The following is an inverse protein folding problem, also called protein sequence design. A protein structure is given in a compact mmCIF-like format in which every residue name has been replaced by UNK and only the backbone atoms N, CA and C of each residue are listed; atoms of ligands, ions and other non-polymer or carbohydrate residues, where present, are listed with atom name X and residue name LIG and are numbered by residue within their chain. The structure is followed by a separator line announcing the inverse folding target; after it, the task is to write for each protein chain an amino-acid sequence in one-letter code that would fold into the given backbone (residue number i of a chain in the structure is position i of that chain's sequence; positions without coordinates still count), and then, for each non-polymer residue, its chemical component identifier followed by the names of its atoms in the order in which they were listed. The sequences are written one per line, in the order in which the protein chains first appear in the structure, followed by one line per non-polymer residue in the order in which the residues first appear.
data_IF_330465718852
#
_entry.id   IF_330465718852
#
_cell.length_a   1.000
_cell.length_b   1.000
_cell.length_c   1.000
_cell.angle_alpha   90.00
_cell.angle_beta   90.00
_cell.angle_gamma   90.00
#
_symmetry.space_group_name_H-M   'P 1'
#
loop_
_entity.id
_entity.type
_entity.pdbx_description
1 polymer ?
#
# COMPACT_ATOMS: atom_id res chain seq x y z
N UNK A 1 -23.44 -12.82 22.92
CA UNK A 1 -21.79 -13.32 21.89
C UNK A 1 -21.87 -13.25 20.60
N UNK A 2 -23.13 -13.51 19.88
CA UNK A 2 -23.31 -14.02 18.54
C UNK A 2 -23.49 -12.89 17.82
N UNK A 3 -23.92 -11.56 18.53
CA UNK A 3 -23.53 -10.00 18.00
C UNK A 3 -22.48 -9.69 17.93
N UNK A 4 -21.34 -9.64 19.21
CA UNK A 4 -20.09 -9.43 19.40
C UNK A 4 -19.15 -9.26 18.26
N UNK A 5 -19.28 -10.58 17.76
CA UNK A 5 -18.00 -11.56 16.76
C UNK A 5 -18.18 -10.47 15.72
N UNK A 6 -19.28 -10.35 14.81
CA UNK A 6 -19.98 -9.82 13.66
C UNK A 6 -19.14 -8.73 13.79
N UNK A 7 -19.81 -7.70 15.10
CA UNK A 7 -19.03 -6.13 15.04
C UNK A 7 -17.51 -5.99 15.21
N UNK A 8 -16.95 -7.00 16.07
CA UNK A 8 -15.66 -6.75 16.41
C UNK A 8 -14.49 -7.11 14.59
N UNK A 9 -15.81 -7.98 13.87
CA UNK A 9 -14.93 -8.13 12.44
C UNK A 9 -14.97 -6.92 11.55
N UNK A 10 -16.46 -6.55 11.77
CA UNK A 10 -16.17 -5.20 11.35
C UNK A 10 -15.27 -3.97 11.83
N UNK A 11 -15.13 -3.90 12.80
CA UNK A 11 -14.10 -3.23 13.52
C UNK A 11 -12.88 -3.52 13.17
N UNK A 12 -12.20 -4.41 12.84
CA UNK A 12 -11.23 -5.12 12.08
C UNK A 12 -11.08 -4.86 11.28
N UNK A 13 -11.54 -4.74 9.99
CA UNK A 13 -12.17 -4.57 8.94
C UNK A 13 -11.74 -3.22 8.70
N UNK A 14 -12.41 -2.18 9.73
CA UNK A 14 -12.10 -0.81 9.63
C UNK A 14 -11.04 -0.13 9.97
N UNK A 15 -10.04 -0.82 10.86
CA UNK A 15 -8.92 -0.45 11.34
C UNK A 15 -7.93 -1.05 10.35
N UNK A 16 -8.23 -2.24 9.59
CA UNK A 16 -7.40 -2.41 8.53
C UNK A 16 -7.39 -1.91 7.43
N UNK A 17 -8.78 -1.32 7.10
CA UNK A 17 -8.67 0.03 6.11
C UNK A 17 -7.98 1.36 6.36
N UNK A 18 -8.04 1.85 7.49
CA UNK A 18 -7.64 2.72 8.12
C UNK A 18 -6.03 2.86 7.77
N UNK A 19 -5.57 1.59 8.11
CA UNK A 19 -4.00 1.23 8.66
C UNK A 19 -3.48 1.37 7.24
N UNK A 20 -3.95 0.22 6.25
CA UNK A 20 -3.46 0.84 4.77
C UNK A 20 -3.70 2.06 4.19
N UNK A 21 -4.86 2.89 4.33
CA UNK A 21 -5.05 3.94 3.91
C UNK A 21 -4.14 5.02 4.35
N UNK A 22 -3.47 4.42 5.53
CA UNK A 22 -2.13 5.46 6.33
C UNK A 22 -1.30 5.48 5.83
N UNK A 23 -0.76 3.91 4.95
CA UNK A 23 0.18 3.80 4.52
C UNK A 23 1.36 2.96 5.25
N UNK A 24 0.48 2.52 6.47
CA UNK A 24 0.86 2.11 7.93
C UNK A 24 1.63 0.53 7.52
N UNK A 25 0.98 0.17 5.89
CA UNK A 25 1.62 -1.58 5.77
C UNK A 25 2.14 -0.96 4.58
N UNK A 26 2.76 0.09 4.55
CA UNK A 26 3.86 0.21 2.92
C UNK A 26 5.08 0.63 3.22
N UNK A 27 5.99 -0.25 2.44
CA UNK A 27 7.47 0.19 2.72
C UNK A 27 8.74 0.62 1.82
N UNK A 28 9.45 1.56 1.98
CA UNK A 28 10.38 1.71 1.21
C UNK A 28 10.96 0.40 0.54
N UNK A 29 11.20 0.40 -0.81
CA UNK A 29 11.69 -0.61 -2.36
C UNK A 29 12.46 0.16 -3.05
N UNK A 30 13.82 -0.45 -2.68
CA UNK A 30 14.80 0.42 -3.17
C UNK A 30 14.49 -0.27 -5.33
N UNK A 31 14.60 0.81 -5.88
CA UNK A 31 14.51 0.67 -7.13
C UNK A 31 16.56 0.30 -8.23
N UNK A 32 16.93 0.49 -7.24
CA UNK A 32 18.58 0.53 -7.47
C UNK A 32 19.32 1.95 -8.00
N UNK A 33 20.37 1.80 -8.49
CA UNK A 33 21.18 2.88 -8.93
C UNK A 33 21.19 2.90 -10.38
N UNK A 34 20.42 3.83 -11.07
CA UNK A 34 20.40 4.37 -12.60
C UNK A 34 22.20 4.13 -12.99
N UNK A 35 22.37 4.15 -14.18
CA UNK A 35 23.62 3.43 -15.00
C UNK A 35 24.77 4.43 -14.15
N UNK A 36 24.36 6.00 -14.44
CA UNK A 36 25.20 6.97 -14.34
C UNK A 36 24.12 7.72 -12.97
N UNK A 37 24.85 8.17 -11.94
CA UNK A 37 24.46 8.81 -10.83
C UNK A 37 23.88 9.99 -11.06
N UNK A 38 22.49 9.40 -10.76
CA UNK A 38 21.18 10.66 -10.56
C UNK A 38 21.54 11.59 -9.74
N UNK A 39 21.08 12.70 -10.34
CA UNK A 39 21.31 14.24 -9.65
C UNK A 39 19.85 15.02 -9.31
N UNK A 40 18.87 14.86 -10.14
CA UNK A 40 17.53 15.24 -9.93
C UNK A 40 16.54 14.26 -10.43
N UNK A 41 15.06 14.24 -9.99
CA UNK A 41 14.20 13.27 -10.54
C UNK A 41 13.38 14.48 -11.34
N UNK A 42 13.44 13.84 -12.38
CA UNK A 42 12.72 14.71 -13.65
C UNK A 42 11.13 14.76 -13.57
N UNK A 43 10.79 13.89 -13.55
CA UNK A 43 9.35 13.09 -13.98
C UNK A 43 8.80 11.94 -13.47
N UNK A 44 7.77 10.87 -12.80
CA UNK A 44 7.11 10.42 -12.97
C UNK A 44 5.84 9.82 -12.98
N UNK A 45 5.41 8.82 -13.00
CA UNK A 45 3.98 8.49 -12.57
C UNK A 45 4.26 7.28 -11.79
N UNK A 46 2.93 6.45 -11.21
CA UNK A 46 2.96 5.13 -10.38
C UNK A 46 3.86 3.84 -10.98
N UNK A 47 4.15 3.73 -12.21
CA UNK A 47 4.54 2.83 -12.73
C UNK A 47 6.02 3.09 -13.07
N UNK A 48 6.90 4.68 -13.21
CA UNK A 48 7.66 4.89 -14.28
C UNK A 48 8.83 6.04 -13.10
N UNK A 49 9.70 6.36 -12.88
CA UNK A 49 10.20 7.42 -12.51
C UNK A 49 11.28 7.64 -13.42
N UNK A 50 11.25 8.89 -13.55
CA UNK A 50 12.63 9.18 -14.74
C UNK A 50 13.75 9.99 -13.89
N UNK A 51 15.20 9.65 -13.68
CA UNK A 51 15.76 10.28 -12.91
C UNK A 51 16.86 10.98 -13.99
N UNK A 52 17.39 12.30 -14.06
CA UNK A 52 18.73 13.11 -15.16
C UNK A 52 20.20 12.63 -14.09
N UNK A 53 21.10 12.40 -14.89
CA UNK A 53 22.08 12.56 -14.14
C UNK A 53 23.23 13.75 -14.54
N UNK A 54 24.26 13.42 -13.58
CA UNK A 54 25.48 15.14 -14.16
C UNK A 54 25.75 15.06 -15.13
N UNK A 55 25.53 13.70 -16.45
CA UNK A 55 25.93 14.28 -17.19
C UNK A 55 24.92 14.63 -18.09
N UNK A 56 23.75 15.22 -17.47
CA UNK A 56 22.85 15.44 -18.57
C UNK A 56 21.57 14.31 -19.25
N UNK A 57 22.18 12.95 -18.83
CA UNK A 57 21.42 11.74 -19.94
C UNK A 57 20.05 11.64 -18.32
N UNK A 58 19.04 10.99 -19.53
CA UNK A 58 17.85 10.93 -18.77
C UNK A 58 17.77 9.64 -18.75
N UNK A 59 17.20 8.32 -17.49
CA UNK A 59 17.53 7.34 -17.56
C UNK A 59 15.60 6.74 -16.74
N UNK A 60 14.97 6.09 -17.47
CA UNK A 60 13.49 5.82 -16.25
C UNK A 60 13.79 4.56 -15.92
N UNK A 61 13.03 4.31 -14.80
CA UNK A 61 12.75 3.03 -14.43
C UNK A 61 11.55 2.50 -14.32
N UNK A 62 11.04 1.57 -14.87
CA UNK A 62 9.49 1.16 -14.67
C UNK A 62 9.56 0.07 -14.23
N UNK A 63 8.88 -0.23 -12.78
CA UNK A 63 8.01 -0.88 -12.02
C UNK A 63 6.84 -1.32 -11.74
N UNK A 64 6.67 -1.91 -12.65
CA UNK A 64 4.60 -2.09 -12.04
C UNK A 64 4.95 -2.83 -11.00
N UNK A 65 4.56 -3.08 -10.27
CA UNK A 65 3.86 -4.19 -9.54
C UNK A 65 4.69 -4.38 -8.65
N UNK A 66 4.66 -5.11 -7.32
CA UNK A 66 5.34 -5.80 -6.15
C UNK A 66 6.95 -5.95 -6.46
N UNK A 67 7.15 -6.68 -7.53
CA UNK A 67 8.48 -6.62 -7.99
C UNK A 67 8.62 -5.84 -8.95
N UNK A 68 9.75 -4.86 -8.37
CA UNK A 68 10.83 -3.90 -8.88
C UNK A 68 11.71 -4.36 -9.73
N UNK A 69 11.94 -5.10 -10.79
CA UNK A 69 13.00 -5.60 -11.04
C UNK A 69 14.76 -5.02 -10.96
N UNK A 70 15.70 -5.12 -10.02
CA UNK A 70 17.44 -4.84 -9.89
C UNK A 70 17.25 -4.50 -11.43
N UNK A 71 16.90 -4.64 -12.15
CA UNK A 71 17.38 -4.22 -13.40
C UNK A 71 16.31 -3.43 -14.57
N UNK A 72 15.31 -2.66 -13.77
CA UNK A 72 13.96 -1.73 -14.65
C UNK A 72 15.42 -0.41 -15.17
N UNK A 73 16.65 -0.09 -15.05
CA UNK A 73 16.83 1.58 -15.54
C UNK A 73 17.17 0.85 -17.03
N UNK A 74 16.59 1.98 -17.96
CA UNK A 74 16.57 2.02 -19.14
C UNK A 74 16.75 3.48 -19.87
N UNK A 75 17.69 4.01 -20.62
CA UNK A 75 18.10 5.11 -21.20
C UNK A 75 17.14 5.86 -21.57
N UNK A 76 16.19 6.96 -21.48
CA UNK A 76 15.19 7.50 -22.06
C UNK A 76 15.94 8.67 -23.06
N UNK A 77 15.64 9.26 -24.20
CA UNK A 77 15.89 9.84 -24.91
C UNK A 77 14.81 11.32 -24.65
N UNK A 78 14.14 11.33 -23.95
CA UNK A 78 13.43 12.44 -23.20
C UNK A 78 12.71 11.92 -22.15
N UNK A 79 11.93 12.71 -21.38
CA UNK A 79 11.02 11.95 -20.27
C UNK A 79 9.84 12.38 -21.04
N UNK A 80 8.98 11.06 -20.54
CA UNK A 80 7.39 11.33 -21.04
C UNK A 80 6.94 12.34 -20.29
N UNK A 81 6.45 13.33 -21.47
CA UNK A 81 5.25 14.79 -20.61
C UNK A 81 4.43 14.34 -20.17
N UNK A 82 4.63 14.19 -18.72
CA UNK A 82 3.51 13.61 -18.29
C UNK A 82 2.77 15.15 -18.08
N UNK A 83 1.73 15.20 -18.27
CA UNK A 83 0.76 16.57 -18.07
C UNK A 83 0.99 16.91 -16.60
N UNK A 84 1.38 18.04 -16.50
CA UNK A 84 1.87 18.57 -14.82
C UNK A 84 0.25 18.98 -14.64
N UNK A 85 -0.42 19.11 -15.25
CA UNK A 85 -1.88 20.07 -14.61
C UNK A 85 -3.19 18.62 -14.09
N UNK A 86 -2.77 17.79 -14.00
CA UNK A 86 -3.07 16.64 -13.20
C UNK A 86 -3.22 16.83 -11.79
N UNK A 87 -2.23 17.95 -11.61
CA UNK A 87 -2.13 18.05 -10.04
C UNK A 87 -4.35 18.42 -8.94
N UNK A 88 -4.92 17.40 -9.02
CA UNK A 88 -5.46 18.02 -8.53
C UNK A 88 -5.50 18.25 -6.57
N UNK A 89 -5.65 19.65 -6.28
CA UNK A 89 -4.99 20.21 -5.12
C UNK A 89 -6.01 19.88 -4.00
N UNK A 90 -5.84 18.69 -3.81
CA UNK A 90 -5.98 17.57 -2.43
C UNK A 90 -4.90 17.91 -1.60
N UNK A 91 -4.83 18.12 -0.62
CA UNK A 91 -4.18 18.70 0.55
C UNK A 91 -3.95 16.94 1.05
N UNK A 92 -2.71 16.20 0.38
CA UNK A 92 -2.23 15.12 0.54
C UNK A 92 -2.62 14.98 2.54
N UNK A 93 -3.37 13.48 2.41
CA UNK A 93 -3.49 13.35 3.65
C UNK A 93 -1.93 12.85 4.25
N UNK A 94 -1.80 13.91 5.48
CA UNK A 94 -0.65 14.10 5.63
C UNK A 94 -0.28 12.50 6.64
N UNK A 95 0.28 11.22 5.87
CA UNK A 95 0.37 10.16 6.30
C UNK A 95 1.66 10.29 7.04
N UNK A 96 1.70 9.25 8.48
CA UNK A 96 2.92 9.11 9.08
C UNK A 96 4.05 8.30 8.36
N UNK A 97 4.50 8.92 6.99
CA UNK A 97 5.12 8.10 6.11
C UNK A 97 6.90 7.60 6.93
N UNK A 98 7.02 6.46 7.07
CA UNK A 98 7.93 5.46 7.02
C UNK A 98 9.01 6.71 6.94
N UNK A 99 10.06 7.27 7.49
CA UNK A 99 11.35 7.90 6.99
C UNK A 99 12.70 6.99 5.91
N UNK A 100 12.61 7.63 5.10
CA UNK A 100 13.34 6.95 3.90
C UNK A 100 14.71 6.44 4.56
N UNK A 101 15.68 5.50 3.80
CA UNK A 101 16.55 4.91 4.58
C UNK A 101 17.82 5.55 4.40
N UNK A 102 17.60 7.02 4.06
CA UNK A 102 19.12 7.70 3.69
C UNK A 102 18.54 9.38 3.44
N UNK A 103 19.66 9.95 3.40
CA UNK A 103 19.76 11.44 3.53
C UNK A 103 19.26 11.71 1.72
N UNK A 104 18.07 12.33 1.76
CA UNK A 104 17.38 12.27 0.43
C UNK A 104 18.14 13.81 -0.23
N UNK A 105 18.47 13.38 -1.32
CA UNK A 105 19.01 14.52 -2.42
C UNK A 105 17.55 15.14 -3.05
N UNK A 106 16.53 14.44 -3.86
CA UNK A 106 16.03 15.00 -4.24
C UNK A 106 13.93 14.10 -4.30
N UNK A 107 12.78 14.38 -4.15
CA UNK A 107 11.85 13.95 -4.18
C UNK A 107 10.63 14.19 -5.31
N UNK A 108 10.23 13.23 -5.35
CA UNK A 108 8.95 13.68 -6.52
C UNK A 108 7.64 12.72 -5.62
N UNK A 109 6.66 13.66 -5.47
CA UNK A 109 5.22 12.71 -4.99
C UNK A 109 4.19 12.64 -6.29
N UNK A 110 3.55 11.55 -6.38
CA UNK A 110 2.90 11.45 -7.58
C UNK A 110 1.53 10.98 -7.19
N UNK A 111 0.53 12.04 -7.29
CA UNK A 111 -1.25 10.86 -7.07
C UNK A 111 -1.77 10.95 -8.24
N UNK A 112 -2.29 9.29 -8.05
CA UNK A 112 -3.29 9.14 -9.06
C UNK A 112 -4.80 8.73 -8.61
N UNK A 113 -5.42 9.28 -9.24
CA UNK A 113 -7.04 9.35 -9.00
C UNK A 113 -7.60 8.09 -10.25
N UNK A 114 -7.64 6.91 -10.14
CA UNK A 114 -8.51 5.87 -11.22
C UNK A 114 -10.27 5.93 -10.48
N UNK A 115 -11.03 5.61 -11.54
CA UNK A 115 -12.36 5.55 -11.03
C UNK A 115 -12.63 4.68 -9.57
N UNK A 116 -11.73 3.84 -9.79
CA UNK A 116 -11.93 2.46 -8.66
C UNK A 116 -10.99 2.45 -7.70
N UNK A 117 -9.60 2.83 -7.98
CA UNK A 117 -8.74 3.28 -7.40
C UNK A 117 -7.33 4.53 -7.10
N UNK A 118 -7.04 4.69 -5.92
CA UNK A 118 -6.09 5.72 -6.23
C UNK A 118 -4.87 5.34 -5.16
N UNK A 119 -3.93 6.09 -5.98
CA UNK A 119 -2.16 5.87 -5.21
C UNK A 119 -1.37 6.67 -5.00
N UNK A 120 -1.10 6.97 -3.71
CA UNK A 120 -0.16 7.79 -3.56
C UNK A 120 1.50 7.31 -3.73
N UNK A 121 2.22 7.58 -4.48
CA UNK A 121 3.68 7.14 -5.03
C UNK A 121 5.04 8.41 -4.14
N UNK A 122 5.53 7.92 -3.46
CA UNK A 122 6.52 9.17 -3.11
C UNK A 122 7.72 8.12 -3.80
N UNK A 123 8.40 8.85 -4.78
CA UNK A 123 10.06 8.80 -4.99
C UNK A 123 11.04 9.26 -3.88
N UNK A 124 12.03 8.92 -3.75
CA UNK A 124 13.39 9.52 -2.99
C UNK A 124 14.66 8.94 -3.86
N UNK A 125 15.24 10.20 -4.34
CA UNK A 125 16.78 10.07 -4.83
C UNK A 125 17.78 10.29 -3.36
N UNK A 126 18.26 9.32 -3.42
CA UNK A 126 18.87 9.76 -1.82
C UNK A 126 20.61 10.08 -2.49
N UNK A 127 21.27 10.82 -1.56
CA UNK A 127 22.81 11.17 -1.49
C UNK A 127 23.26 10.31 -2.89
N UNK A 128 23.43 9.11 -2.42
CA UNK A 128 24.11 8.02 -2.93
C UNK A 128 23.80 7.63 -4.26
N UNK A 129 22.99 8.24 -5.08
CA UNK A 129 22.53 7.60 -5.82
C UNK A 129 21.30 6.80 -6.28
N UNK A 130 21.14 6.02 -5.12
CA UNK A 130 20.08 4.91 -5.18
C UNK A 130 18.85 5.73 -5.30
N UNK A 131 17.95 5.19 -6.06
CA UNK A 131 16.49 5.58 -5.96
C UNK A 131 15.44 4.74 -5.28
N UNK A 132 14.24 4.94 -4.19
CA UNK A 132 13.59 4.46 -3.88
C UNK A 132 12.26 4.97 -3.88
N UNK A 133 10.89 4.04 -3.63
CA UNK A 133 9.60 4.04 -3.85
C UNK A 133 9.39 3.75 -2.75
N UNK A 134 8.03 4.42 -2.32
CA UNK A 134 6.94 3.71 -1.47
C UNK A 134 5.87 4.34 -1.82
N UNK A 135 4.58 3.55 -1.63
CA UNK A 135 3.47 3.70 -2.34
C UNK A 135 2.53 2.86 -1.58
N UNK A 136 1.12 3.42 -1.46
CA UNK A 136 0.25 3.21 -0.73
C UNK A 136 -1.18 3.07 -1.44
N UNK A 137 -2.08 2.68 -0.95
CA UNK A 137 -3.70 2.79 -1.89
C UNK A 137 -4.19 3.49 -0.47
N UNK A 138 -4.57 5.02 -1.12
CA UNK A 138 -5.32 6.10 -0.51
C UNK A 138 -6.74 5.54 -0.69
N UNK A 139 -7.55 4.76 -1.76
CA UNK A 139 -8.92 4.61 -1.43
C UNK A 139 -8.96 3.49 -3.00
N UNK A 140 -9.53 2.13 -2.49
CA UNK A 140 -10.13 1.19 -3.41
C UNK A 140 -11.70 0.94 -3.21
N UNK A 141 -11.66 0.31 -4.06
CA UNK A 141 -13.20 -0.59 -4.10
C UNK A 141 -13.30 -1.76 -3.17
N UNK A 142 -11.87 -2.28 -3.14
CA UNK A 142 -11.52 -3.27 -2.42
C UNK A 142 -12.00 -2.62 -0.71
N UNK A 143 -12.18 -2.25 -0.47
CA UNK A 143 -12.46 -1.37 0.87
C UNK A 143 -13.73 -1.70 1.23
N UNK A 144 -14.87 -1.22 0.11
CA UNK A 144 -15.79 -2.50 0.33
C UNK A 144 -16.15 -3.74 0.54
N UNK A 145 -15.62 -4.91 -0.17
CA UNK A 145 -14.79 -5.82 -0.21
C UNK A 145 -14.87 -6.19 1.54
N UNK A 146 -13.45 -5.93 2.07
CA UNK A 146 -13.06 -5.35 3.22
C UNK A 146 -14.28 -5.59 4.34
N UNK A 147 -14.92 -4.07 3.72
CA UNK A 147 -16.04 -3.98 5.37
C UNK A 147 -17.64 -5.18 4.93
N UNK A 148 -17.53 -5.98 4.06
CA UNK A 148 -18.13 -7.25 4.00
C UNK A 148 -17.44 -8.22 4.36
N UNK A 149 -16.62 -8.54 4.02
CA UNK A 149 -15.77 -9.76 4.42
C UNK A 149 -15.94 -9.60 6.04
N UNK A 150 -15.38 -8.57 6.54
CA UNK A 150 -14.88 -9.08 8.16
C UNK A 150 -16.27 -8.92 8.73
N UNK A 151 -17.14 -8.54 8.92
CA UNK A 151 -18.80 -8.51 9.60
C UNK A 151 -19.10 -10.33 9.11
N UNK A 152 -18.92 -10.98 7.98
CA UNK A 152 -19.42 -12.27 7.14
C UNK A 152 -18.36 -13.41 8.08
N UNK A 153 -17.00 -12.92 7.92
CA UNK A 153 -16.17 -13.88 8.69
C UNK A 153 -16.03 -14.08 10.52
N UNK A 154 -16.85 -12.63 11.29
CA UNK A 154 -16.96 -12.96 12.30
C UNK A 154 -18.39 -13.47 13.09
N UNK A 155 -18.75 -13.62 11.99
CA UNK A 155 -20.77 -14.15 12.15
C UNK A 155 -20.22 -15.79 11.38
N UNK A 156 -19.32 -16.32 10.37
CA UNK A 156 -19.03 -17.82 10.82
C UNK A 156 -18.12 -18.06 12.40
N UNK A 157 -17.26 -17.57 12.95
CA UNK A 157 -16.80 -17.13 13.97
C UNK A 157 -17.62 -17.79 15.00
N UNK A 158 -18.76 -16.73 14.93
CA UNK A 158 -19.69 -16.79 16.25
C UNK A 158 -20.63 -17.93 16.12
N UNK A 159 -21.00 -18.43 14.87
CA UNK A 159 -21.60 -19.81 14.56
C UNK A 159 -20.87 -20.92 15.02
N UNK A 160 -19.87 -21.27 14.81
CA UNK A 160 -19.01 -22.02 15.48
C UNK A 160 -18.25 -22.12 16.77
N UNK A 161 -18.16 -20.79 17.12
CA UNK A 161 -18.36 -20.60 18.90
C UNK A 161 -19.37 -21.65 19.39
N UNK A 162 -20.56 -21.21 19.29
CA UNK A 162 -22.24 -21.96 19.33
C UNK A 162 -22.34 -23.11 19.48
N UNK A 163 -22.07 -23.53 18.30
CA UNK A 163 -21.94 -25.04 17.95
C UNK A 163 -21.25 -25.82 19.03
N UNK A 164 -19.81 -25.24 19.17
CA UNK A 164 -18.60 -25.91 20.38
C UNK A 164 -18.79 -25.68 21.61
N UNK A 165 -19.72 -25.11 21.80
CA UNK A 165 -20.10 -25.03 23.49
C UNK A 165 -21.33 -25.65 23.69
N UNK A 166 -22.43 -25.51 22.35
CA UNK A 166 -23.70 -26.32 22.77
C UNK A 166 -23.25 -27.80 22.74
N UNK A 167 -22.69 -28.49 21.43
CA UNK A 167 -21.68 -29.76 21.90
C UNK A 167 -21.14 -29.82 23.49
N UNK A 168 -20.30 -29.31 23.51
CA UNK A 168 -19.76 -29.42 25.31
C UNK A 168 -21.06 -29.81 26.47
N UNK A 169 -22.14 -28.82 25.76
CA UNK A 169 -22.78 -28.62 27.65
C UNK A 169 -24.04 -29.95 27.12
N UNK A 170 -24.47 -29.86 25.79
CA UNK A 170 -25.14 -31.15 25.72
C UNK A 170 -24.48 -32.68 26.16
N UNK A 171 -23.18 -32.81 25.92
CA UNK A 171 -22.24 -33.51 26.44
C UNK A 171 -21.77 -33.97 28.24
N UNK A 172 -21.62 -32.40 29.07
CA UNK A 172 -21.84 -32.40 30.12
C UNK A 172 -23.28 -32.84 30.93
N UNK A 173 -24.41 -32.54 30.70
CA UNK A 173 -25.59 -32.63 30.46
C UNK A 173 -25.92 -34.16 30.69
N UNK A 174 -25.59 -35.37 29.85
CA UNK A 174 -25.35 -36.42 29.65
C UNK A 174 -25.11 -37.26 30.49
N UNK A 175 -23.36 -36.86 31.01
CA UNK A 175 -22.88 -37.86 31.91
C UNK A 175 -23.53 -37.59 33.32
N UNK A 176 -24.18 -35.76 33.83
CA UNK A 176 -24.80 -35.84 34.66
C UNK A 176 -26.19 -36.92 34.76
N UNK A 177 -26.76 -37.00 33.98
CA UNK A 177 -27.79 -38.09 33.85
C UNK A 177 -27.90 -39.34 34.15
N UNK A 178 -26.20 -39.62 33.90
CA UNK A 178 -26.18 -40.91 33.91
C UNK A 178 -25.77 -41.71 35.52
N UNK A 179 -25.09 -40.32 35.89
CA UNK A 179 -24.52 -40.56 37.31
C UNK A 179 -26.09 -40.67 38.89
#
# INVERSE_FOLDING_TARGET
MLVLLPCLGLMGSVGYIWARQAGALSHWRSLGVPPDRGVDIVTGDTDVVYVRTAAGSIYGCRHRGTGAADNCWYKAQEPLSVDPEATFDKRLYQSEVEPPPGTVADRLEVTIWLAEDAFETRYVLLEDGTVWKWEYDVGSYWNLLILIIGPAAGLALAIVVVVVLGAALALRLRTVRSA
#
